data_IF_033531363374
#
_entry.id   IF_033531363374
#
_cell.length_a   1.000
_cell.length_b   1.000
_cell.length_c   1.000
_cell.angle_alpha   90.00
_cell.angle_beta   90.00
_cell.angle_gamma   90.00
#
_symmetry.space_group_name_H-M   'P 1'
#
loop_
_entity.id
_entity.type
_entity.pdbx_description
1 polymer ?
#
# COMPACT_ATOMS: atom_id res chain seq x y z
N UNK A 1 13.74 22.30 14.61
CA UNK A 1 14.34 21.71 13.86
C UNK A 1 13.55 21.07 12.58
N UNK A 2 13.95 21.73 11.83
CA UNK A 2 13.45 21.37 10.28
C UNK A 2 13.97 20.04 10.11
N UNK A 3 12.84 19.40 10.26
CA UNK A 3 13.22 17.62 9.42
C UNK A 3 12.91 18.19 8.52
N UNK A 4 14.41 17.98 7.48
CA UNK A 4 14.12 18.38 5.55
C UNK A 4 13.31 16.85 5.06
N UNK A 5 12.73 17.48 4.36
CA UNK A 5 11.61 16.69 3.91
C UNK A 5 11.82 16.08 2.79
N UNK A 6 12.47 14.42 2.91
CA UNK A 6 13.30 13.99 1.82
C UNK A 6 12.10 13.26 0.93
N UNK A 7 12.05 13.37 -0.33
CA UNK A 7 10.95 13.12 -0.93
C UNK A 7 11.46 11.44 -1.11
N UNK A 8 10.39 10.62 -1.06
CA UNK A 8 10.27 9.42 -1.36
C UNK A 8 11.03 8.98 -2.60
N UNK A 9 12.06 8.35 -2.71
CA UNK A 9 12.57 7.67 -3.87
C UNK A 9 12.21 6.15 -4.70
N UNK A 10 12.58 5.79 -5.85
CA UNK A 10 12.35 4.57 -6.31
C UNK A 10 13.20 3.30 -5.60
N UNK A 11 14.47 3.81 -5.20
CA UNK A 11 15.15 3.38 -4.40
C UNK A 11 15.04 2.99 -3.16
N UNK A 12 14.16 3.60 -2.44
CA UNK A 12 13.56 4.06 -1.41
C UNK A 12 12.36 2.48 -1.48
N UNK A 13 12.10 2.77 -1.65
CA UNK A 13 10.74 1.41 -2.66
C UNK A 13 11.42 -0.34 -2.82
N UNK A 14 11.94 0.46 -3.42
CA UNK A 14 13.38 -1.40 -3.81
C UNK A 14 13.34 -1.70 -2.35
N UNK A 15 14.25 -0.98 -1.45
CA UNK A 15 14.82 -1.41 -0.49
C UNK A 15 13.88 -2.11 0.75
N UNK A 16 12.78 -1.45 0.82
CA UNK A 16 11.25 -1.97 1.61
C UNK A 16 10.76 -3.54 1.07
N UNK A 17 11.31 -3.11 -0.60
CA UNK A 17 10.62 -4.31 -0.91
C UNK A 17 11.36 -5.27 -0.79
N UNK A 18 12.76 -5.65 -0.76
CA UNK A 18 14.02 -6.22 -0.63
C UNK A 18 13.23 -6.83 1.01
N UNK A 19 13.12 -6.20 1.92
CA UNK A 19 13.13 -6.87 2.94
C UNK A 19 12.16 -6.68 3.72
N UNK A 20 11.11 -7.42 2.53
CA UNK A 20 10.13 -8.08 2.65
C UNK A 20 8.97 -6.86 3.41
N UNK A 21 9.28 -5.57 3.27
CA UNK A 21 8.15 -4.94 4.06
C UNK A 21 7.43 -4.64 2.46
N UNK A 22 6.54 -4.73 2.88
CA UNK A 22 5.87 -4.81 1.18
C UNK A 22 5.18 -3.63 1.25
N UNK A 23 4.08 -3.54 2.80
CA UNK A 23 3.31 -2.58 2.32
C UNK A 23 3.87 -0.77 2.48
N UNK A 24 5.12 -0.78 3.10
CA UNK A 24 6.03 0.55 2.89
C UNK A 24 6.40 0.39 1.72
N UNK A 25 6.93 -0.50 1.09
CA UNK A 25 7.31 -0.16 -0.70
C UNK A 25 5.87 0.11 -1.31
N UNK A 26 4.71 -0.51 -1.25
CA UNK A 26 3.48 -0.12 -2.24
C UNK A 26 2.87 1.29 -1.90
N UNK A 27 3.04 1.79 -0.76
CA UNK A 27 2.88 3.32 -0.69
C UNK A 27 3.74 4.05 -0.78
N UNK A 28 4.91 3.94 -1.19
CA UNK A 28 6.14 4.72 -2.02
C UNK A 28 5.90 4.80 -3.18
N UNK A 29 5.59 3.15 -3.94
CA UNK A 29 5.30 3.33 -5.36
C UNK A 29 4.07 4.00 -5.68
N UNK A 30 2.98 4.12 -4.86
CA UNK A 30 2.14 4.71 -5.05
C UNK A 30 2.17 6.36 -5.12
N UNK A 31 2.98 6.53 -4.21
CA UNK A 31 3.30 8.31 -3.95
C UNK A 31 4.00 8.28 -5.68
N UNK A 32 5.14 7.88 -5.60
CA UNK A 32 6.32 7.54 -7.31
C UNK A 32 5.25 8.07 -8.14
N UNK A 33 4.41 6.85 -8.24
CA UNK A 33 3.18 6.90 -9.53
C UNK A 33 2.47 7.97 -9.77
N UNK A 34 2.17 8.68 -8.10
CA UNK A 34 1.62 10.24 -8.41
C UNK A 34 2.42 11.47 -9.18
N UNK A 35 3.44 11.36 -8.66
CA UNK A 35 4.36 12.19 -9.10
C UNK A 35 5.32 12.05 -10.30
N UNK A 36 5.37 11.01 -10.78
CA UNK A 36 5.99 10.27 -12.39
C UNK A 36 5.21 9.71 -12.56
N UNK A 37 3.66 9.44 -13.08
CA UNK A 37 3.01 8.23 -13.68
C UNK A 37 4.02 7.22 -15.01
N UNK A 38 4.91 6.43 -14.58
CA UNK A 38 5.58 5.60 -15.44
C UNK A 38 4.94 4.22 -15.42
N UNK A 39 5.45 3.72 -16.31
CA UNK A 39 4.26 2.01 -16.91
C UNK A 39 5.02 0.86 -15.56
N UNK A 40 6.15 1.30 -15.52
CA UNK A 40 7.45 1.20 -14.59
C UNK A 40 6.87 0.42 -13.44
N UNK A 41 6.44 1.79 -12.57
CA UNK A 41 6.05 2.44 -11.24
C UNK A 41 4.78 1.25 -11.22
N UNK A 42 3.86 0.99 -12.25
CA UNK A 42 2.58 0.59 -12.30
C UNK A 42 2.93 -0.99 -12.31
N UNK A 43 3.32 -1.34 -13.27
CA UNK A 43 4.01 -2.99 -12.76
C UNK A 43 4.07 -3.25 -11.64
N UNK A 44 5.41 -2.35 -11.13
CA UNK A 44 5.38 -2.76 -9.96
C UNK A 44 4.60 -2.91 -8.63
N UNK A 45 3.60 -1.76 -9.17
CA UNK A 45 2.36 -1.62 -7.76
C UNK A 45 1.71 -2.85 -8.51
N UNK A 46 1.20 -3.33 -9.04
CA UNK A 46 0.64 -4.76 -9.82
C UNK A 46 0.93 -5.78 -9.15
N UNK A 47 2.44 -6.16 -9.16
CA UNK A 47 3.18 -7.16 -8.87
C UNK A 47 2.98 -7.18 -6.93
N UNK A 48 3.20 -5.87 -6.85
CA UNK A 48 3.36 -5.93 -5.14
C UNK A 48 1.71 -5.88 -4.26
N UNK A 49 0.61 -5.47 -5.29
CA UNK A 49 -0.47 -5.76 -5.27
C UNK A 49 -1.11 -7.45 -4.49
N UNK A 50 -0.36 -7.63 -5.98
CA UNK A 50 -0.65 -9.28 -6.55
C UNK A 50 0.25 -9.82 -5.51
N UNK A 51 1.52 -9.79 -5.39
CA UNK A 51 1.87 -10.49 -3.51
C UNK A 51 1.17 -10.11 -2.40
N UNK A 52 0.32 -9.22 -2.24
CA UNK A 52 0.29 -8.51 -0.70
C UNK A 52 -1.55 -9.10 -0.90
N UNK A 53 -1.51 -9.05 -1.67
CA UNK A 53 -3.49 -10.12 -1.96
C UNK A 53 -3.48 -11.77 -1.89
N UNK A 54 -2.55 -12.13 -3.00
CA UNK A 54 -2.47 -13.73 -3.48
C UNK A 54 -2.29 -14.67 -2.69
N UNK A 55 -1.32 -14.39 -1.36
CA UNK A 55 -0.55 -14.94 -0.54
C UNK A 55 -1.32 -15.09 0.72
N UNK A 56 -2.90 -14.49 0.78
CA UNK A 56 -3.17 -14.18 1.97
C UNK A 56 -4.91 -14.57 2.17
N UNK A 57 -5.62 -15.16 0.81
CA UNK A 57 -6.85 -15.85 1.00
C UNK A 57 -7.46 -16.72 2.12
N UNK A 58 -6.38 -17.30 2.85
CA UNK A 58 -6.41 -18.01 4.09
C UNK A 58 -6.58 -17.68 5.49
N UNK A 59 -5.92 -15.74 5.04
CA UNK A 59 -5.99 -14.90 6.52
C UNK A 59 -7.43 -14.14 6.53
N UNK A 60 -8.02 -14.12 5.60
CA UNK A 60 -9.21 -13.41 5.88
C UNK A 60 -10.48 -13.84 6.72
N UNK A 61 -10.88 -13.05 7.61
CA UNK A 61 -11.80 -13.86 8.52
C UNK A 61 -13.34 -14.65 7.37
N UNK A 62 -13.61 -15.81 7.85
CA UNK A 62 -14.59 -16.35 7.35
C UNK A 62 -15.90 -15.48 7.22
N UNK A 63 -15.81 -14.26 7.36
CA UNK A 63 -17.00 -13.46 7.14
C UNK A 63 -16.96 -13.17 5.57
N UNK A 64 -15.67 -12.16 5.61
CA UNK A 64 -15.09 -11.89 4.36
C UNK A 64 -14.91 -12.78 2.93
N UNK A 65 -14.47 -13.87 3.36
CA UNK A 65 -14.35 -14.53 2.45
C UNK A 65 -15.89 -14.57 1.28
N UNK A 66 -17.15 -15.10 2.74
CA UNK A 66 -18.62 -15.22 2.15
C UNK A 66 -18.91 -13.87 1.80
N UNK A 67 -18.87 -13.02 2.08
CA UNK A 67 -19.67 -11.59 1.57
C UNK A 67 -19.03 -10.97 0.74
N UNK A 68 -17.56 -11.00 0.02
CA UNK A 68 -16.88 -11.07 -0.91
C UNK A 68 -15.72 -11.69 -2.17
N UNK A 69 -16.10 -11.60 -3.27
CA UNK A 69 -14.95 -12.46 -3.95
C UNK A 69 -13.80 -12.32 -3.92
N UNK A 70 -12.82 -13.05 -4.60
CA UNK A 70 -11.48 -12.54 -4.30
C UNK A 70 -11.18 -11.24 -4.73
N UNK A 71 -11.69 -11.16 -6.14
CA UNK A 71 -11.74 -10.30 -7.09
C UNK A 71 -12.33 -8.83 -6.41
N UNK A 72 -13.38 -8.76 -5.67
CA UNK A 72 -14.38 -7.69 -5.13
C UNK A 72 -13.24 -7.55 -3.85
N UNK A 73 -12.71 -8.32 -3.04
CA UNK A 73 -11.44 -7.57 -1.79
C UNK A 73 -10.24 -7.18 -2.41
N UNK A 74 -9.94 -7.89 -3.90
CA UNK A 74 -8.79 -6.88 -4.66
C UNK A 74 -9.56 -5.46 -4.71
N UNK A 75 -10.85 -5.14 -5.52
CA UNK A 75 -11.14 -3.88 -5.68
C UNK A 75 -11.20 -3.17 -4.53
N UNK A 76 -12.08 -3.43 -4.02
CA UNK A 76 -11.96 -2.68 -2.68
C UNK A 76 -10.86 -2.50 -1.64
N UNK A 77 -10.27 -3.38 -2.47
CA UNK A 77 -8.67 -3.22 -1.18
C UNK A 77 -8.99 -3.44 0.10
N UNK A 78 -9.69 -4.73 0.74
CA UNK A 78 -9.78 -5.26 1.68
C UNK A 78 -8.92 -5.70 2.04
N UNK A 79 -8.08 -5.60 3.23
CA UNK A 79 -7.37 -6.06 3.65
C UNK A 79 -7.32 -7.20 4.99
N UNK A 80 -6.50 -8.03 4.66
CA UNK A 80 -6.41 -8.87 5.88
C UNK A 80 -6.21 -8.83 7.08
N UNK A 81 -6.50 -9.10 8.11
CA UNK A 81 -6.37 -8.19 9.13
C UNK A 81 -4.68 -8.33 10.11
N UNK A 82 -4.17 -9.29 9.59
CA UNK A 82 -2.94 -8.73 10.06
C UNK A 82 -1.68 -7.93 9.18
N UNK A 83 -2.61 -7.56 7.97
CA UNK A 83 -1.87 -6.74 7.16
C UNK A 83 -2.50 -5.16 7.47
N UNK A 84 -3.58 -5.02 8.12
CA UNK A 84 -4.57 -3.82 8.27
C UNK A 84 -3.72 -3.63 9.45
N UNK A 85 -3.49 -4.23 10.37
CA UNK A 85 -2.41 -3.85 11.91
C UNK A 85 -1.12 -3.44 11.38
N UNK A 86 -0.54 -3.79 10.03
CA UNK A 86 0.80 -3.29 9.79
C UNK A 86 0.34 -1.76 8.97
N UNK A 87 -0.44 -1.89 8.09
CA UNK A 87 -0.84 -0.64 7.65
C UNK A 87 -1.21 0.48 9.02
N UNK A 88 -2.04 -0.07 9.49
CA UNK A 88 -2.11 1.31 11.32
C UNK A 88 -1.20 1.66 11.81
N UNK A 89 -0.05 0.71 11.84
CA UNK A 89 1.25 0.83 12.28
C UNK A 89 1.69 2.05 11.82
N UNK A 90 1.74 1.92 10.18
CA UNK A 90 1.96 2.91 9.44
C UNK A 90 1.34 4.15 9.21
N UNK A 91 0.56 3.97 9.13
CA UNK A 91 -0.32 5.59 9.88
C UNK A 91 -0.38 5.82 10.81
N UNK A 92 -0.48 5.28 12.41
CA UNK A 92 0.06 5.46 13.16
C UNK A 92 1.60 6.58 13.72
N UNK A 93 2.35 6.16 13.23
CA UNK A 93 3.76 6.62 13.07
C UNK A 93 4.22 7.79 11.99
N UNK A 94 3.08 8.40 11.49
CA UNK A 94 3.30 9.60 10.94
C UNK A 94 3.89 9.94 9.77
N UNK A 95 4.42 8.50 9.29
CA UNK A 95 5.44 8.41 8.34
C UNK A 95 5.55 8.60 6.98
N UNK A 96 4.13 8.32 7.10
CA UNK A 96 3.47 8.97 5.13
C UNK A 96 2.47 9.48 5.34
N UNK A 97 2.36 10.54 6.55
CA UNK A 97 0.89 11.43 6.73
C UNK A 97 0.81 11.62 5.55
N UNK A 98 1.69 12.45 4.83
CA UNK A 98 1.28 13.39 3.91
C UNK A 98 0.82 12.44 2.62
N UNK A 99 1.28 11.65 2.56
CA UNK A 99 1.43 10.74 1.03
C UNK A 99 -0.08 10.23 1.57
N UNK A 100 -0.50 9.45 2.79
CA UNK A 100 -1.94 9.16 3.08
C UNK A 100 -2.95 10.09 3.05
N UNK A 101 -2.83 11.28 2.95
CA UNK A 101 -3.48 12.51 3.43
C UNK A 101 -4.27 12.79 2.08
N UNK A 102 -3.28 12.63 0.84
CA UNK A 102 -3.57 12.75 -0.92
C UNK A 102 -4.33 12.09 -1.07
N UNK A 103 -4.57 10.60 -0.97
CA UNK A 103 -5.58 9.63 -0.74
C UNK A 103 -6.75 9.75 -0.47
N UNK A 104 -6.88 10.01 0.46
CA UNK A 104 -8.33 10.53 1.52
C UNK A 104 -8.92 11.51 1.46
N UNK A 105 -8.52 12.32 0.63
CA UNK A 105 -8.74 13.71 0.18
C UNK A 105 -9.68 13.33 -1.19
N UNK A 106 -9.18 12.77 -2.00
CA UNK A 106 -9.50 12.71 -2.60
C UNK A 106 -10.95 12.12 -3.35
N UNK A 107 -11.06 10.45 -2.56
CA UNK A 107 -12.49 9.67 -2.70
C UNK A 107 -13.64 10.83 -2.49
N UNK A 108 -13.74 11.28 -2.35
CA UNK A 108 -14.75 12.32 -1.83
C UNK A 108 -15.19 13.58 -2.83
N UNK A 109 -14.99 13.78 -3.75
CA UNK A 109 -15.54 14.20 -5.26
C UNK A 109 -15.59 13.93 -6.35
#
# INVERSE_FOLDING_TARGET
>A
MLREKTTPTITLAELYESQNHLMDALLIYKYLKKENPSEEIKEKIDKLENKIFSEIESQYLSVIQKVFTPEERKFFQILPHTQFLEFKKIVEQDKYRDIISDELEKEEK
#
